data_IF_568263326673
#
_entry.id   IF_568263326673
#
_cell.length_a   1.000
_cell.length_b   1.000
_cell.length_c   1.000
_cell.angle_alpha   90.00
_cell.angle_beta   90.00
_cell.angle_gamma   90.00
#
_symmetry.space_group_name_H-M   'P 1'
#
loop_
_entity.id
_entity.type
_entity.pdbx_description
1 polymer ?
#
# COMPACT_ATOMS: atom_id res chain seq x y z
N UNK A 1 -0.38 -24.84 -14.73
CA UNK A 1 -0.70 -22.99 -14.68
C UNK A 1 0.07 -22.90 -13.50
N UNK A 2 0.88 -22.37 -12.81
CA UNK A 2 1.17 -22.16 -11.78
C UNK A 2 0.24 -21.12 -10.82
N UNK A 3 -0.57 -21.33 -10.23
CA UNK A 3 -1.50 -20.47 -9.76
C UNK A 3 -0.92 -19.86 -8.80
N UNK A 4 -0.52 -18.24 -9.36
CA UNK A 4 -0.65 -16.97 -8.75
C UNK A 4 -0.99 -17.19 -7.13
N UNK A 5 -0.81 -17.17 -5.85
CA UNK A 5 -1.17 -16.66 -4.55
C UNK A 5 -1.04 -15.29 -3.73
N UNK A 6 -1.73 -14.51 -3.71
CA UNK A 6 -1.77 -12.98 -3.44
C UNK A 6 -1.94 -13.45 -1.80
N UNK A 7 -0.89 -12.58 -1.27
CA UNK A 7 -1.37 -12.42 0.15
C UNK A 7 -1.91 -10.83 0.56
N UNK A 8 -2.98 -10.86 1.26
CA UNK A 8 -3.40 -9.69 1.51
C UNK A 8 -3.36 -9.45 3.30
N UNK A 9 -2.56 -8.60 3.64
CA UNK A 9 -2.36 -7.88 5.23
C UNK A 9 -3.50 -7.22 5.55
N UNK A 10 -4.32 -8.42 6.45
CA UNK A 10 -5.16 -7.64 7.37
C UNK A 10 -5.22 -6.51 7.80
N UNK A 11 -6.24 -5.35 8.55
CA UNK A 11 -6.25 -4.58 9.15
C UNK A 11 -7.22 -5.02 10.28
N UNK A 12 -6.71 -3.81 11.18
CA UNK A 12 -7.81 -3.85 12.07
C UNK A 12 -9.08 -3.01 12.06
N UNK A 13 -10.12 -3.78 12.75
CA UNK A 13 -11.64 -2.96 12.54
C UNK A 13 -11.93 -3.67 14.20
N UNK A 14 -12.70 -2.27 15.02
CA UNK A 14 -13.27 -2.23 15.65
C UNK A 14 -14.74 -2.24 15.04
N UNK A 15 -15.81 -3.46 15.65
CA UNK A 15 -17.28 -3.69 15.38
C UNK A 15 -18.08 -4.22 16.65
N UNK A 16 -19.05 -3.38 17.23
CA UNK A 16 -19.87 -3.51 17.97
C UNK A 16 -19.19 -4.09 19.50
N UNK A 17 -17.76 -3.47 19.93
CA UNK A 17 -16.79 -3.61 20.39
C UNK A 17 -16.01 -5.14 20.79
N UNK A 18 -16.58 -5.85 19.17
CA UNK A 18 -15.35 -6.70 19.42
C UNK A 18 -13.85 -6.14 17.84
N UNK A 19 -12.91 -6.63 18.79
CA UNK A 19 -11.42 -6.83 17.94
C UNK A 19 -11.60 -7.72 16.60
N UNK A 20 -11.33 -7.19 15.41
CA UNK A 20 -11.81 -8.27 14.22
C UNK A 20 -10.35 -7.46 13.42
N UNK A 21 -9.78 -8.45 12.73
CA UNK A 21 -8.86 -8.51 11.56
C UNK A 21 -9.91 -8.56 10.17
N UNK A 22 -9.65 -7.50 9.13
CA UNK A 22 -10.78 -8.19 7.98
C UNK A 22 -9.94 -7.88 6.81
N UNK A 23 -9.93 -8.20 5.68
CA UNK A 23 -9.81 -8.15 4.75
C UNK A 23 -11.02 -7.59 3.83
N UNK A 24 -10.76 -6.46 3.14
CA UNK A 24 -12.00 -5.81 2.07
C UNK A 24 -12.43 -6.43 0.94
N UNK A 25 -14.15 -6.54 0.53
CA UNK A 25 -14.17 -7.63 -0.54
C UNK A 25 -13.72 -6.55 -1.94
N UNK A 26 -14.16 -4.96 -1.69
CA UNK A 26 -13.28 -4.39 -2.34
C UNK A 26 -11.82 -5.07 -3.20
N UNK A 27 -10.91 -4.85 -2.22
CA UNK A 27 -9.61 -5.74 -2.52
C UNK A 27 -9.66 -6.87 -3.41
N UNK A 28 -10.49 -7.63 -2.88
CA UNK A 28 -10.88 -9.20 -3.60
C UNK A 28 -11.31 -9.30 -4.73
N UNK A 29 -12.46 -8.51 -5.22
CA UNK A 29 -12.86 -8.31 -6.65
C UNK A 29 -12.45 -7.76 -7.25
N UNK A 30 -11.21 -7.52 -7.82
CA UNK A 30 -10.27 -7.49 -9.21
C UNK A 30 -9.16 -8.56 -9.13
N UNK A 31 -8.56 -9.73 -7.64
CA UNK A 31 -8.17 -10.64 -8.12
C UNK A 31 -9.02 -11.96 -8.07
N UNK A 32 -10.21 -12.02 -7.61
CA UNK A 32 -10.84 -13.25 -7.79
C UNK A 32 -11.09 -13.77 -8.98
N UNK A 33 -11.24 -15.55 -8.80
CA UNK A 33 -11.28 -16.04 -9.82
C UNK A 33 -10.34 -15.63 -10.90
N UNK A 34 -8.78 -14.75 -10.60
CA UNK A 34 -7.64 -14.96 -11.62
C UNK A 34 -6.74 -14.97 -10.70
N UNK A 35 -6.61 -15.38 -9.30
CA UNK A 35 -5.58 -16.13 -8.25
C UNK A 35 -5.94 -16.90 -7.15
N UNK A 36 -5.18 -17.39 -6.22
CA UNK A 36 -5.63 -17.68 -5.07
C UNK A 36 -5.15 -16.33 -4.48
N UNK A 37 -5.75 -16.40 -3.42
CA UNK A 37 -5.52 -15.19 -2.15
C UNK A 37 -5.46 -15.63 -0.58
N UNK A 38 -4.71 -15.60 0.21
CA UNK A 38 -4.47 -15.67 1.66
C UNK A 38 -4.48 -14.35 2.41
N UNK A 39 -5.45 -14.59 3.39
CA UNK A 39 -5.14 -13.47 4.32
C UNK A 39 -3.94 -13.43 5.14
N UNK A 40 -3.16 -12.50 5.44
CA UNK A 40 -2.23 -12.33 6.28
C UNK A 40 -2.50 -11.85 7.73
N UNK A 41 -2.59 -12.51 8.74
CA UNK A 41 -3.20 -12.06 10.36
C UNK A 41 -1.81 -11.60 10.93
N UNK A 42 -1.97 -10.95 11.88
CA UNK A 42 -0.95 -10.68 12.86
C UNK A 42 -2.32 -10.25 14.09
N UNK A 43 -1.42 -10.95 15.71
CA UNK A 43 -1.89 -10.62 16.94
C UNK A 43 -1.43 -10.13 17.68
N UNK A 44 -1.42 -9.38 18.11
CA UNK A 44 -0.99 -8.18 19.46
C UNK A 44 0.31 -7.58 18.73
N UNK A 45 0.85 -7.36 17.56
CA UNK A 45 1.63 -6.61 17.05
C UNK A 45 3.01 -7.52 17.15
N UNK A 46 2.87 -8.69 17.41
CA UNK A 46 3.81 -9.67 17.47
C UNK A 46 4.45 -9.51 16.29
N UNK A 47 5.93 -10.20 16.16
CA UNK A 47 6.42 -10.51 15.04
C UNK A 47 5.77 -11.17 13.91
N UNK A 48 5.96 -11.17 12.64
CA UNK A 48 5.45 -11.48 11.62
C UNK A 48 5.76 -13.55 11.31
N UNK A 49 5.31 -14.09 11.13
CA UNK A 49 5.96 -15.05 10.60
C UNK A 49 5.77 -14.90 9.00
N UNK A 50 7.43 -15.10 9.01
CA UNK A 50 7.81 -15.26 7.29
C UNK A 50 7.65 -16.21 6.75
N UNK A 51 7.20 -17.51 7.01
CA UNK A 51 6.69 -18.63 6.11
C UNK A 51 5.53 -18.04 5.82
N UNK A 52 4.33 -17.54 6.26
CA UNK A 52 3.40 -17.18 5.47
C UNK A 52 3.59 -16.38 4.09
N UNK A 53 4.51 -15.77 4.32
CA UNK A 53 4.91 -14.38 3.30
C UNK A 53 5.55 -15.35 2.19
N UNK A 54 6.40 -16.32 2.14
CA UNK A 54 6.86 -17.25 1.60
C UNK A 54 5.98 -17.99 0.33
N UNK A 55 4.78 -18.30 0.89
CA UNK A 55 3.38 -19.20 0.29
C UNK A 55 2.98 -18.05 -0.65
N UNK A 56 3.33 -16.59 -0.89
CA UNK A 56 2.98 -15.33 -1.61
C UNK A 56 3.54 -15.04 -2.87
N UNK A 57 3.57 -15.08 -4.33
CA UNK A 57 3.82 -14.52 -5.29
C UNK A 57 3.49 -13.21 -5.35
N UNK A 58 3.12 -12.45 -4.40
CA UNK A 58 2.54 -10.93 -4.09
C UNK A 58 2.13 -10.45 -2.94
N UNK A 59 2.21 -9.82 -2.58
CA UNK A 59 1.65 -9.00 -1.06
C UNK A 59 0.77 -7.56 -1.71
N UNK A 60 -0.64 -7.70 -0.98
CA UNK A 60 -1.30 -6.48 -0.85
C UNK A 60 -1.18 -6.09 0.42
N UNK A 61 -0.80 -4.55 0.86
CA UNK A 61 -0.79 -3.49 2.09
C UNK A 61 -2.29 -2.87 2.13
N UNK A 62 -3.34 -3.56 2.25
CA UNK A 62 -4.53 -3.06 2.15
C UNK A 62 -4.73 -1.16 2.84
N UNK A 63 -5.52 -0.67 2.50
CA UNK A 63 -6.01 0.58 3.23
C UNK A 63 -6.49 0.04 4.69
N UNK A 64 -6.39 1.22 5.53
CA UNK A 64 -6.52 1.07 7.40
C UNK A 64 -6.19 1.94 8.30
N UNK A 65 -6.45 2.60 9.30
CA UNK A 65 -6.00 3.58 10.20
C UNK A 65 -4.97 3.30 11.12
N UNK A 66 -4.57 2.13 11.28
CA UNK A 66 -3.56 1.57 12.34
C UNK A 66 -2.58 1.14 11.55
N UNK A 67 -1.16 1.60 11.98
CA UNK A 67 0.16 1.34 11.06
C UNK A 67 1.05 0.63 12.62
N UNK A 68 1.55 -0.26 12.35
CA UNK A 68 2.27 -1.52 13.05
C UNK A 68 3.42 -1.37 13.00
N UNK A 69 4.41 -2.25 13.83
CA UNK A 69 5.93 -2.41 13.22
C UNK A 69 5.84 -3.63 12.38
N UNK A 70 4.71 -4.87 12.46
CA UNK A 70 4.57 -5.96 11.75
C UNK A 70 4.61 -5.53 10.20
N UNK A 71 3.94 -4.31 9.83
CA UNK A 71 3.87 -3.83 8.44
C UNK A 71 5.22 -3.69 7.93
N UNK A 72 6.17 -3.13 8.78
CA UNK A 72 7.53 -2.58 8.38
C UNK A 72 8.25 -3.93 8.18
N UNK A 73 8.16 -4.71 8.61
CA UNK A 73 8.60 -6.38 8.85
C UNK A 73 8.18 -7.18 7.27
N UNK A 74 6.87 -6.85 6.99
CA UNK A 74 6.59 -7.46 5.89
C UNK A 74 7.21 -6.47 4.94
N UNK A 75 7.15 -5.62 4.67
CA UNK A 75 7.61 -4.74 3.78
C UNK A 75 9.35 -4.91 3.17
N UNK A 76 10.11 -5.33 4.63
CA UNK A 76 11.65 -5.46 4.77
C UNK A 76 11.56 -6.53 4.16
N UNK A 77 10.77 -7.88 4.76
CA UNK A 77 11.24 -9.10 4.40
C UNK A 77 10.95 -9.52 2.94
N UNK A 78 9.83 -8.79 2.71
CA UNK A 78 9.26 -9.10 0.89
C UNK A 78 10.64 -8.22 0.03
N UNK A 79 10.75 -7.05 0.57
CA UNK A 79 11.77 -6.00 -0.14
C UNK A 79 13.63 -6.92 -0.76
N UNK A 80 13.46 -8.02 0.54
CA UNK A 80 14.86 -8.63 0.26
C UNK A 80 14.64 -9.98 -0.44
N UNK A 81 13.38 -9.95 -0.48
CA UNK A 81 13.11 -11.23 -1.24
C UNK A 81 12.48 -11.76 -2.64
N UNK A 82 12.60 -9.88 -3.19
CA UNK A 82 11.76 -10.01 -4.23
C UNK A 82 10.15 -10.34 -4.29
N UNK A 83 9.95 -10.37 -3.48
CA UNK A 83 8.18 -10.49 -3.10
C UNK A 83 7.48 -9.34 -3.84
N UNK A 84 6.61 -8.96 -4.80
CA UNK A 84 6.13 -7.98 -5.38
C UNK A 84 5.04 -7.26 -4.47
N UNK A 85 5.03 -5.75 -3.97
CA UNK A 85 4.09 -5.03 -3.01
C UNK A 85 3.22 -4.08 -3.38
N UNK A 86 2.10 -4.35 -3.61
CA UNK A 86 1.00 -3.02 -3.91
C UNK A 86 0.67 -2.37 -2.70
N UNK A 87 0.88 -1.24 -2.41
CA UNK A 87 0.58 -1.00 -0.90
C UNK A 87 -0.78 0.61 -1.39
N UNK A 88 -2.02 0.12 -0.61
CA UNK A 88 -3.40 0.75 -1.08
C UNK A 88 -3.63 1.93 0.18
N UNK A 89 -3.60 3.11 0.30
CA UNK A 89 -3.83 4.20 0.87
C UNK A 89 -2.84 3.98 2.42
N UNK A 90 -3.29 3.65 3.59
CA UNK A 90 -1.97 3.36 4.05
C UNK A 90 -1.19 2.48 4.15
N UNK A 91 -0.95 0.96 3.06
CA UNK A 91 -0.12 0.88 2.41
C UNK A 91 1.01 1.49 1.85
N UNK A 92 0.35 2.94 0.90
CA UNK A 92 1.18 3.99 0.56
C UNK A 92 2.05 4.51 1.51
N UNK A 93 1.19 4.79 2.57
CA UNK A 93 1.86 5.31 3.62
C UNK A 93 3.30 4.95 4.41
N UNK A 94 3.28 3.25 4.53
CA UNK A 94 3.44 2.07 4.47
C UNK A 94 5.07 2.75 3.40
N UNK A 95 4.22 2.01 3.06
CA UNK A 95 6.03 2.33 2.10
C UNK A 95 7.01 3.29 2.11
N UNK A 96 6.36 4.92 1.66
CA UNK A 96 6.51 5.59 1.86
C UNK A 96 7.47 6.43 3.43
N UNK A 97 7.03 5.76 4.41
CA UNK A 97 7.74 5.86 5.57
C UNK A 97 9.14 5.19 5.31
N UNK A 98 8.65 3.41 5.05
CA UNK A 98 9.77 3.15 4.87
C UNK A 98 11.29 3.17 4.05
N UNK A 99 10.57 3.84 3.35
CA UNK A 99 11.71 4.74 1.65
C UNK A 99 12.48 5.68 3.09
N UNK A 100 11.73 6.39 3.52
CA UNK A 100 12.25 7.44 4.80
C UNK A 100 13.06 6.88 5.72
N UNK A 101 12.81 5.46 5.69
CA UNK A 101 13.71 4.49 7.10
C UNK A 101 12.99 5.08 8.36
N UNK A 102 11.81 5.89 8.33
CA UNK A 102 10.89 5.86 9.15
C UNK A 102 9.76 4.50 9.46
N UNK A 103 9.50 4.59 11.03
CA UNK A 103 8.51 3.70 11.34
C UNK A 103 7.50 4.32 12.12
N UNK A 104 7.07 5.55 12.51
CA UNK A 104 6.81 6.21 13.04
C UNK A 104 5.43 7.27 12.16
N UNK A 105 4.37 6.61 12.28
CA UNK A 105 2.91 7.73 11.53
C UNK A 105 3.38 9.43 11.79
N UNK A 106 4.05 9.83 13.20
CA UNK A 106 4.28 11.28 13.68
C UNK A 106 5.27 11.74 12.03
N UNK A 107 5.80 10.86 11.16
CA UNK A 107 6.13 11.65 10.12
C UNK A 107 5.43 11.65 8.91
N UNK A 108 4.30 11.44 8.64
CA UNK A 108 3.01 11.78 8.21
C UNK A 108 2.91 13.26 8.56
N UNK A 109 2.20 13.86 7.16
CA UNK A 109 1.64 14.97 7.01
C UNK A 109 0.06 14.96 7.15
N UNK A 110 -0.60 15.37 8.25
CA UNK A 110 -1.93 15.62 8.12
C UNK A 110 -2.22 17.24 7.05
N UNK A 111 -3.04 16.29 6.26
CA UNK A 111 -3.91 17.28 5.33
C UNK A 111 -5.43 17.17 4.97
N UNK A 112 -5.83 18.17 4.33
CA UNK A 112 -7.17 18.63 4.54
C UNK A 112 -7.69 18.33 3.35
N UNK A 113 -8.99 18.78 3.35
CA UNK A 113 -9.55 18.25 1.44
C UNK A 113 -9.39 16.85 0.46
N UNK A 114 -8.75 15.77 1.31
CA UNK A 114 -8.38 14.55 0.84
C UNK A 114 -9.76 13.34 1.66
N UNK A 115 -10.39 13.63 2.86
CA UNK A 115 -11.18 13.00 3.31
C UNK A 115 -12.86 13.33 3.18
N UNK A 116 -13.31 12.91 1.55
CA UNK A 116 -14.50 12.92 1.26
C UNK A 116 -14.99 11.80 0.61
N UNK A 117 -15.88 10.98 0.92
CA UNK A 117 -16.52 9.97 0.10
C UNK A 117 -16.93 10.09 -1.50
N UNK A 118 -17.42 11.45 -1.83
CA UNK A 118 -18.43 11.60 -3.43
C UNK A 118 -16.96 12.52 -3.69
N UNK A 119 -15.68 13.08 -3.42
CA UNK A 119 -14.99 13.88 -3.97
C UNK A 119 -14.26 12.98 -4.89
N UNK A 120 -14.07 12.82 -5.89
CA UNK A 120 -12.73 13.49 -7.03
C UNK A 120 -11.75 13.84 -7.28
N UNK A 121 -10.66 13.53 -7.30
CA UNK A 121 -9.87 14.57 -7.65
C UNK A 121 -8.85 13.98 -9.03
N UNK A 122 -8.07 15.23 -9.90
CA UNK A 122 -7.08 14.60 -10.56
C UNK A 122 -5.16 14.29 -10.00
N UNK A 123 -4.83 13.24 -10.59
CA UNK A 123 -3.35 13.15 -10.35
C UNK A 123 -2.58 13.24 -11.63
N UNK A 124 -1.94 14.12 -11.48
CA UNK A 124 -1.08 13.89 -12.56
C UNK A 124 0.20 13.00 -12.26
N UNK A 125 1.06 12.16 -13.58
CA UNK A 125 1.64 10.89 -13.12
C UNK A 125 2.51 11.78 -14.10
N UNK A 126 3.85 11.05 -13.34
CA UNK A 126 5.22 11.26 -14.41
C UNK A 126 5.51 10.42 -15.42
N UNK A 127 5.79 10.62 -16.57
CA UNK A 127 6.64 10.15 -17.29
C UNK A 127 7.67 8.76 -16.84
N UNK A 128 7.21 8.12 -17.70
CA UNK A 128 8.71 6.96 -17.40
C UNK A 128 8.90 5.72 -15.84
N UNK A 129 7.19 6.28 -15.45
CA UNK A 129 7.06 5.42 -14.31
C UNK A 129 6.10 3.92 -14.40
N UNK A 130 5.74 3.67 -13.86
CA UNK A 130 4.54 2.13 -13.84
C UNK A 130 3.00 2.77 -13.93
N UNK A 131 3.46 3.36 -12.88
CA UNK A 131 2.03 4.24 -13.21
C UNK A 131 1.28 5.06 -14.23
N UNK A 132 2.07 5.54 -15.19
CA UNK A 132 2.23 6.03 -16.34
C UNK A 132 2.16 5.16 -17.31
N UNK A 133 2.74 4.11 -17.52
CA UNK A 133 2.87 2.91 -18.57
C UNK A 133 1.08 2.20 -18.39
N UNK A 134 1.01 2.22 -17.26
CA UNK A 134 -0.93 2.14 -17.14
C UNK A 134 -2.06 2.69 -17.38
N UNK A 135 -1.96 3.90 -16.41
CA UNK A 135 -2.61 5.09 -16.77
C UNK A 135 -2.43 6.49 -17.73
N UNK A 136 -1.52 6.40 -17.86
CA UNK A 136 -1.22 7.81 -18.77
C UNK A 136 -0.48 9.11 -18.10
N UNK A 137 -0.71 10.36 -18.47
CA UNK A 137 0.01 11.57 -17.68
C UNK A 137 -1.25 11.46 -16.73
N UNK A 138 -2.30 11.32 -16.65
CA UNK A 138 -3.28 11.99 -15.58
C UNK A 138 -4.19 10.74 -15.47
N UNK A 139 -5.05 10.98 -14.45
CA UNK A 139 -6.25 9.97 -14.01
C UNK A 139 -7.03 10.62 -12.71
N UNK A 140 -8.20 10.16 -13.37
CA UNK A 140 -9.42 10.77 -11.64
C UNK A 140 -9.81 9.86 -11.07
N UNK A 141 -9.05 10.10 -9.57
CA UNK A 141 -8.94 8.97 -8.38
C UNK A 141 -10.16 9.43 -7.31
N UNK A 142 -10.58 8.59 -6.34
CA UNK A 142 -11.28 8.82 -5.63
C UNK A 142 -10.05 9.19 -4.08
N UNK A 143 -10.49 10.11 -3.04
CA UNK A 143 -9.88 10.55 -2.26
C UNK A 143 -10.35 10.30 -0.29
N UNK A 144 -9.80 9.76 0.10
CA UNK A 144 -10.21 9.45 1.56
C UNK A 144 -9.45 9.44 2.61
N UNK A 145 -8.17 9.81 2.45
CA UNK A 145 -6.97 9.66 3.36
C UNK A 145 -6.69 11.43 4.10
N UNK A 146 -6.77 11.40 5.35
CA UNK A 146 -5.88 12.25 6.09
C UNK A 146 -4.58 12.60 6.09
N UNK A 147 -3.94 11.71 5.73
CA UNK A 147 -2.78 12.07 5.88
C UNK A 147 -1.86 11.38 4.64
N UNK A 148 -1.09 12.00 4.10
CA UNK A 148 -0.17 11.40 3.53
C UNK A 148 1.62 11.95 3.53
N UNK A 149 2.20 10.68 2.65
CA UNK A 149 3.86 11.04 2.83
C UNK A 149 3.83 12.62 2.40
N UNK A 150 5.15 13.44 3.29
CA UNK A 150 5.54 14.22 2.79
C UNK A 150 6.88 13.85 1.65
N UNK A 151 7.39 13.18 2.06
CA UNK A 151 8.57 12.86 0.79
C UNK A 151 9.02 11.60 0.59
N UNK A 152 10.02 10.88 -0.37
CA UNK A 152 10.33 9.62 -0.67
C UNK A 152 12.09 9.74 -0.87
N UNK A 153 12.77 8.77 -0.35
CA UNK A 153 14.04 8.90 -0.41
C UNK A 153 14.53 7.83 -1.59
N UNK A 154 15.38 8.28 -2.45
CA UNK A 154 15.93 7.15 -3.29
C UNK A 154 16.22 5.69 -2.90
N UNK A 155 15.88 4.71 -3.48
CA UNK A 155 15.68 4.52 -5.04
C UNK A 155 14.15 4.34 -5.15
N UNK A 156 12.91 4.80 -4.13
CA UNK A 156 11.99 5.33 -4.23
C UNK A 156 11.55 6.72 -4.72
N UNK A 157 10.63 6.80 -5.82
CA UNK A 157 10.50 7.67 -6.22
C UNK A 157 8.56 8.36 -6.13
N UNK A 158 8.85 9.87 -6.12
CA UNK A 158 6.91 10.07 -6.06
C UNK A 158 6.92 9.90 -7.97
N UNK A 159 6.02 9.26 -8.19
CA UNK A 159 5.15 8.57 -9.76
C UNK A 159 3.85 9.53 -10.15
N UNK A 160 3.29 9.71 -8.68
CA UNK A 160 1.85 10.52 -9.33
C UNK A 160 1.58 11.58 -7.76
N UNK A 161 1.15 12.91 -8.32
CA UNK A 161 0.68 13.95 -7.58
C UNK A 161 -0.29 14.27 -7.99
N UNK A 162 -1.42 15.23 -6.86
CA UNK A 162 -2.44 15.87 -6.98
C UNK A 162 -2.15 17.04 -7.25
N UNK A 163 -3.15 18.08 -7.71
CA UNK A 163 -3.23 19.40 -8.02
C UNK A 163 -2.39 20.20 -6.99
N UNK A 164 -3.03 20.25 -5.86
CA UNK A 164 -1.89 20.46 -4.78
C UNK A 164 -1.29 19.75 -4.11
N UNK A 165 -0.40 18.81 -4.76
CA UNK A 165 0.29 18.67 -4.63
C UNK A 165 1.19 17.43 -3.55
N UNK A 166 0.00 16.84 -2.87
CA UNK A 166 -0.08 15.50 -2.17
C UNK A 166 0.66 14.49 -3.16
N UNK A 167 1.27 14.19 -2.55
CA UNK A 167 2.21 13.03 -2.95
C UNK A 167 0.96 12.02 -2.87
N UNK A 168 0.27 10.62 -4.31
CA UNK A 168 -0.23 10.45 -4.52
C UNK A 168 -0.24 8.74 -5.13
N UNK A 169 1.38 8.34 -5.57
CA UNK A 169 1.43 7.27 -5.44
C UNK A 169 3.55 7.27 -5.71
N UNK A 170 3.84 6.26 -5.06
CA UNK A 170 4.94 6.05 -5.53
C UNK A 170 5.55 4.77 -5.81
N UNK A 171 6.78 5.20 -6.55
CA UNK A 171 7.11 3.26 -7.05
C UNK A 171 8.83 3.25 -6.67
N UNK A 172 9.05 1.89 -6.64
CA UNK A 172 11.09 1.63 -6.35
C UNK A 172 11.35 1.66 -7.89
N UNK A 173 12.34 2.06 -7.86
CA UNK A 173 13.09 2.34 -9.59
C UNK A 173 13.74 0.95 -9.56
N UNK A 174 13.43 -0.02 -10.06
CA UNK A 174 14.45 -1.17 -9.85
C UNK A 174 13.82 -2.18 -10.96
N UNK A 175 14.15 -2.94 -11.72
CA UNK A 175 13.77 -4.09 -12.59
C UNK A 175 13.04 -4.75 -12.27
N UNK A 176 13.57 -5.24 -11.19
CA UNK A 176 13.68 -6.72 -10.28
C UNK A 176 12.73 -6.49 -9.53
N UNK A 177 12.15 -5.45 -8.75
CA UNK A 177 11.26 -5.04 -7.51
C UNK A 177 10.12 -4.30 -7.74
N UNK A 178 8.89 -4.75 -7.75
CA UNK A 178 7.84 -4.41 -8.23
C UNK A 178 7.22 -3.56 -6.41
N UNK A 179 7.68 -2.68 -6.22
CA UNK A 179 7.12 -2.13 -5.04
C UNK A 179 6.30 -0.47 -5.50
N UNK A 180 4.96 -0.78 -5.64
CA UNK A 180 3.72 0.11 -6.08
C UNK A 180 3.08 0.92 -4.61
N UNK A 181 3.00 2.27 -4.44
CA UNK A 181 1.99 2.65 -3.23
C UNK A 181 1.13 3.65 -3.99
N UNK A 182 0.21 3.52 -3.90
CA UNK A 182 -1.61 4.42 -4.51
C UNK A 182 -2.29 4.58 -3.15
#
# INVERSE_FOLDING_TARGET
>A
MNNVTIGIVARDEVLNNVNLQVVTKNNLKYIHNKCNYIAILNYDNSPIDTEVLNLCDGIIIQGGSDIYSYHFQIVDYCFHHNIPILGICMGHQILGLYSNNSNSEDDLIKINNHYNKDKKHIINIKEDTIMYKLFGPTLEVNTRHLYAINKVKKPFIVSAVSQDNIIESIEYIDDNHFLLGV
#
